data_IF_259835552732
#
_entry.id   IF_259835552732
#
_cell.length_a   1.000
_cell.length_b   1.000
_cell.length_c   1.000
_cell.angle_alpha   90.00
_cell.angle_beta   90.00
_cell.angle_gamma   90.00
#
_symmetry.space_group_name_H-M   'P 1'
#
loop_
_entity.id
_entity.type
_entity.pdbx_description
1 polymer ?
#
# COMPACT_ATOMS: atom_id res chain seq x y z
N UNK A 1 10.44 14.05 -7.16
CA UNK A 1 10.84 13.42 -5.90
C UNK A 1 10.32 11.80 -5.59
N UNK A 2 11.12 9.90 -5.83
CA UNK A 2 10.03 9.19 -5.05
C UNK A 2 9.66 9.58 -3.73
N UNK A 3 8.09 9.21 -3.86
CA UNK A 3 8.00 9.01 -2.19
C UNK A 3 8.18 7.60 -2.10
N UNK A 4 8.81 7.64 -0.35
CA UNK A 4 8.97 6.11 0.32
C UNK A 4 7.77 5.65 1.27
N UNK A 5 7.77 4.61 1.50
CA UNK A 5 6.78 4.09 2.61
C UNK A 5 6.85 4.55 3.84
N UNK A 6 6.37 4.89 5.24
CA UNK A 6 6.90 4.79 6.03
C UNK A 6 7.43 3.66 7.08
N UNK A 7 8.79 4.22 7.46
CA UNK A 7 10.21 3.55 7.53
C UNK A 7 9.38 2.62 9.31
N UNK A 8 9.19 1.05 8.70
CA UNK A 8 9.06 0.04 10.10
C UNK A 8 9.42 0.21 10.87
N UNK A 9 10.68 0.74 11.21
CA UNK A 9 11.52 0.21 12.33
C UNK A 9 11.45 0.79 13.96
N UNK A 10 10.14 2.04 14.02
CA UNK A 10 9.48 2.59 14.64
C UNK A 10 8.35 1.29 15.54
N UNK A 11 8.76 0.71 16.59
CA UNK A 11 7.98 -0.44 17.57
C UNK A 11 7.12 0.85 18.14
N UNK A 12 5.77 0.85 17.49
CA UNK A 12 4.88 1.66 18.07
C UNK A 12 4.13 0.38 19.60
N UNK A 13 4.06 1.23 20.56
CA UNK A 13 3.44 0.88 21.56
C UNK A 13 1.84 -0.55 21.37
N UNK A 14 2.14 -0.33 19.94
CA UNK A 14 0.58 -0.87 19.40
C UNK A 14 1.09 -1.86 18.37
N UNK A 15 0.31 -2.94 18.23
CA UNK A 15 0.41 -4.01 17.14
C UNK A 15 0.34 -3.38 15.64
N UNK A 16 1.00 -4.32 14.81
CA UNK A 16 0.98 -3.55 13.52
C UNK A 16 -0.08 -4.38 12.82
N UNK A 17 -0.08 -3.74 11.58
CA UNK A 17 -1.71 -4.43 10.72
C UNK A 17 -1.22 -5.75 9.80
N UNK A 18 0.08 -5.95 10.16
CA UNK A 18 0.94 -7.70 9.95
C UNK A 18 0.24 -8.60 10.50
N UNK A 19 0.18 -7.93 12.24
CA UNK A 19 -0.30 -8.88 13.59
C UNK A 19 -1.53 -8.53 14.04
N UNK A 20 -2.40 -7.26 13.38
CA UNK A 20 -3.57 -7.53 13.52
C UNK A 20 -4.29 -8.50 12.64
N UNK A 21 -4.29 -8.43 11.35
CA UNK A 21 -4.71 -9.27 9.98
C UNK A 21 -4.25 -10.85 10.43
N UNK A 22 -5.77 -11.41 9.23
CA UNK A 22 -5.40 -13.00 9.21
C UNK A 22 -4.64 -13.12 8.54
N UNK A 23 -3.81 -13.94 8.52
CA UNK A 23 -2.67 -14.35 7.63
C UNK A 23 -3.02 -15.58 6.78
N UNK A 24 -4.09 -15.86 6.77
CA UNK A 24 -5.20 -17.32 5.97
C UNK A 24 -5.85 -16.16 5.09
N UNK A 25 -6.41 -15.05 5.13
CA UNK A 25 -6.67 -14.15 4.13
C UNK A 25 -5.70 -14.17 2.72
N UNK A 26 -6.76 -14.22 1.75
CA UNK A 26 -6.15 -14.37 0.14
C UNK A 26 -5.61 -12.98 -0.15
N UNK A 27 -6.21 -11.64 0.35
CA UNK A 27 -5.30 -10.31 0.11
C UNK A 27 -3.98 -10.02 1.09
N UNK A 28 -3.85 -10.62 2.30
CA UNK A 28 -3.02 -10.80 2.86
C UNK A 28 -1.91 -11.71 2.50
N UNK A 29 -1.97 -12.97 2.15
CA UNK A 29 -1.07 -13.88 1.13
C UNK A 29 -0.07 -13.16 0.54
N UNK A 30 -1.50 -12.72 -0.78
CA UNK A 30 -1.09 -11.94 -2.08
C UNK A 30 -0.25 -10.58 -1.98
N UNK A 31 -0.14 -9.92 -0.83
CA UNK A 31 0.44 -8.59 0.07
C UNK A 31 1.64 -9.12 0.08
N UNK A 32 2.10 -10.61 0.02
CA UNK A 32 3.59 -10.86 0.75
C UNK A 32 3.93 -11.81 0.03
N UNK A 33 3.30 -12.55 -1.52
CA UNK A 33 3.86 -12.85 -2.46
C UNK A 33 4.48 -11.69 -3.22
N UNK A 34 3.55 -10.46 -3.99
CA UNK A 34 4.24 -9.92 -5.17
C UNK A 34 5.33 -9.04 -4.41
N UNK A 35 6.47 -9.56 -5.59
CA UNK A 35 7.80 -8.79 -5.02
C UNK A 35 7.58 -7.03 -5.46
N UNK A 36 7.18 -6.48 -4.70
CA UNK A 36 6.56 -5.33 -4.76
C UNK A 36 8.42 -4.29 -4.95
N UNK A 37 9.40 -4.56 -4.22
CA UNK A 37 10.97 -3.87 -5.18
C UNK A 37 11.19 -4.14 -6.37
N UNK A 38 10.60 -5.21 -6.99
CA UNK A 38 10.68 -5.41 -8.57
C UNK A 38 9.78 -3.99 -9.27
N UNK A 39 8.91 -3.38 -8.63
CA UNK A 39 7.84 -2.40 -9.15
C UNK A 39 8.68 -1.38 -8.78
N UNK A 40 8.78 -0.96 -7.30
CA UNK A 40 9.85 0.17 -7.20
C UNK A 40 11.02 0.41 -7.61
N UNK A 41 11.83 -0.34 -8.29
CA UNK A 41 13.32 -0.28 -8.90
C UNK A 41 12.69 -0.26 -10.37
N UNK A 42 11.39 -1.15 -10.87
CA UNK A 42 11.45 -0.44 -12.25
C UNK A 42 10.67 0.87 -12.61
N UNK A 43 9.67 1.41 -11.67
CA UNK A 43 9.42 2.63 -11.93
C UNK A 43 10.29 3.73 -11.53
N UNK A 44 11.28 3.65 -10.72
CA UNK A 44 12.19 4.31 -10.31
C UNK A 44 12.71 5.65 -11.29
N UNK A 45 13.41 5.42 -12.52
CA UNK A 45 13.77 6.04 -13.24
C UNK A 45 12.59 7.01 -13.68
N UNK A 46 11.38 6.99 -13.87
CA UNK A 46 10.17 7.59 -14.21
C UNK A 46 9.71 8.97 -12.99
N UNK A 47 10.45 8.82 -12.13
CA UNK A 47 10.49 9.89 -11.36
C UNK A 47 11.67 11.05 -11.32
N UNK A 48 10.91 12.29 -10.87
CA UNK A 48 12.42 13.28 -11.12
C UNK A 48 12.99 13.45 -9.67
N UNK A 49 14.33 13.41 -9.78
CA UNK A 49 14.57 13.74 -9.13
C UNK A 49 14.53 14.79 -8.01
N UNK A 50 14.19 16.19 -8.64
CA UNK A 50 13.33 17.60 -7.46
C UNK A 50 11.60 17.59 -7.97
N UNK A 51 11.42 18.24 -7.23
CA UNK A 51 10.04 18.60 -7.16
C UNK A 51 9.40 18.02 -5.65
N UNK A 52 7.92 18.10 -5.58
CA UNK A 52 7.32 17.30 -4.70
C UNK A 52 7.47 15.47 -4.23
N UNK A 53 7.78 15.31 -3.33
CA UNK A 53 7.57 13.89 -3.69
C UNK A 53 6.01 13.24 -3.90
N UNK A 54 6.29 11.84 -5.20
CA UNK A 54 5.00 11.48 -5.54
C UNK A 54 4.42 10.50 -3.62
N UNK A 55 3.55 9.89 -4.48
CA UNK A 55 2.95 8.65 -3.27
C UNK A 55 4.03 7.58 -3.53
N UNK A 56 4.02 6.60 -2.46
CA UNK A 56 4.75 5.15 -2.79
C UNK A 56 4.48 4.69 -3.61
N UNK A 57 4.97 4.05 -4.66
CA UNK A 57 4.78 3.23 -5.71
C UNK A 57 4.00 2.13 -5.26
N UNK A 58 4.10 1.23 -4.69
CA UNK A 58 2.98 0.05 -3.80
C UNK A 58 2.03 0.48 -3.83
N UNK A 59 1.53 2.20 -3.23
CA UNK A 59 0.28 2.62 -3.05
C UNK A 59 -0.58 2.40 -4.48
N UNK A 60 0.33 3.01 -5.48
CA UNK A 60 -0.35 3.66 -6.54
C UNK A 60 -0.97 2.37 -7.33
N UNK A 61 0.15 1.37 -7.05
CA UNK A 61 0.13 -0.27 -8.13
C UNK A 61 -0.87 -1.24 -7.58
N UNK A 62 -1.15 -1.08 -5.97
CA UNK A 62 -2.01 -1.50 -5.19
C UNK A 62 -3.60 -1.15 -5.44
N UNK A 63 -3.54 0.29 -5.60
CA UNK A 63 -4.91 0.51 -6.09
C UNK A 63 -5.56 0.61 -6.91
N UNK A 64 -4.74 0.46 -8.11
CA UNK A 64 -4.93 0.13 -9.48
C UNK A 64 -5.44 -1.57 -9.66
N UNK A 65 -4.51 -2.75 -8.97
CA UNK A 65 -4.95 -4.06 -8.63
C UNK A 65 -6.25 -3.98 -7.41
N UNK A 66 -6.42 -3.36 -7.24
CA UNK A 66 -7.93 -3.50 -5.77
C UNK A 66 -9.21 -2.79 -6.44
N UNK A 67 -8.75 -1.61 -7.72
CA UNK A 67 -10.11 -1.66 -8.58
C UNK A 67 -9.90 -2.46 -9.27
N UNK A 68 -9.39 -3.51 -9.70
CA UNK A 68 -9.59 -4.22 -10.92
C UNK A 68 -10.23 -5.48 -10.98
N UNK A 69 -9.94 -6.05 -9.37
CA UNK A 69 -9.88 -6.83 -8.39
C UNK A 69 -11.36 -7.05 -7.76
N UNK A 70 -11.64 -5.58 -7.47
CA UNK A 70 -13.16 -5.45 -6.77
C UNK A 70 -14.00 -4.71 -8.34
N UNK A 71 -13.72 -4.58 -9.18
CA UNK A 71 -14.73 -3.85 -9.87
C UNK A 71 -14.99 -2.08 -9.62
N UNK A 72 -14.39 -1.57 -8.96
CA UNK A 72 -14.30 -0.30 -8.41
C UNK A 72 -13.86 0.81 -9.52
N UNK A 73 -14.78 1.48 -8.99
CA UNK A 73 -14.40 3.32 -10.07
C UNK A 73 -13.34 3.91 -8.79
N UNK A 74 -12.60 5.05 -9.50
CA UNK A 74 -11.51 6.01 -8.85
C UNK A 74 -11.32 6.24 -7.24
N UNK A 75 -12.77 6.93 -7.31
CA UNK A 75 -13.42 7.39 -5.86
C UNK A 75 -13.79 6.43 -4.57
N UNK A 76 -14.44 5.36 -5.55
CA UNK A 76 -14.61 4.26 -4.73
C UNK A 76 -13.83 3.45 -4.51
N UNK A 77 -12.81 3.40 -5.08
CA UNK A 77 -11.15 2.38 -4.51
C UNK A 77 -10.68 3.29 -3.03
N UNK A 78 -10.53 4.63 -3.72
CA UNK A 78 -10.76 4.66 -2.61
C UNK A 78 -11.00 4.91 -1.32
N UNK A 79 -12.37 5.18 -1.12
CA UNK A 79 -13.27 5.04 -0.05
C UNK A 79 -13.26 4.06 0.34
N UNK A 80 -13.31 2.81 -0.28
CA UNK A 80 -13.00 1.49 0.26
C UNK A 80 -11.80 1.11 1.04
N UNK A 81 -10.43 2.22 0.10
CA UNK A 81 -8.96 2.20 1.30
C UNK A 81 -9.28 2.48 2.49
N UNK A 82 -9.92 3.49 2.70
CA UNK A 82 -9.81 4.14 3.77
C UNK A 82 -10.78 3.56 5.08
N UNK A 83 -11.47 2.47 4.95
CA UNK A 83 -12.25 1.71 5.77
C UNK A 83 -11.79 0.20 5.76
N UNK A 84 -10.51 -0.33 4.96
CA UNK A 84 -10.22 -1.53 5.34
C UNK A 84 -9.07 -1.74 5.08
N UNK A 85 -8.62 -2.20 6.74
CA UNK A 85 -6.99 -2.55 6.81
C UNK A 85 -6.19 -3.35 6.36
N UNK A 86 -7.08 -4.57 5.38
CA UNK A 86 -6.36 -5.59 4.28
C UNK A 86 -5.72 -4.84 3.20
N UNK A 87 -6.55 -3.86 2.68
CA UNK A 87 -6.36 -2.97 1.85
C UNK A 87 -5.05 -1.98 2.42
N UNK A 88 -5.23 -1.68 2.86
CA UNK A 88 -4.06 -0.62 3.76
C UNK A 88 -2.61 -1.43 3.99
N UNK A 89 -2.58 -2.79 4.43
CA UNK A 89 -1.45 -3.40 4.36
C UNK A 89 -0.87 -3.75 2.89
N UNK A 90 -1.89 -4.46 2.20
CA UNK A 90 -1.86 -4.82 0.50
C UNK A 90 -0.99 -3.35 0.33
N UNK A 91 -1.39 -2.47 0.49
CA UNK A 91 -0.47 -1.40 -0.20
C UNK A 91 0.70 -0.63 0.27
N UNK A 92 0.85 -1.56 1.44
CA UNK A 92 2.16 -1.29 1.92
C UNK A 92 2.38 -0.39 3.57
N UNK A 93 1.34 -0.53 3.94
CA UNK A 93 1.06 0.07 5.36
C UNK A 93 0.87 -0.60 6.44
N UNK A 94 1.82 -0.46 7.35
CA UNK A 94 2.02 -0.91 9.03
C UNK A 94 0.86 -0.50 9.62
N UNK A 95 0.71 0.76 9.72
CA UNK A 95 -0.64 1.21 10.56
C UNK A 95 -2.07 1.57 10.17
N UNK A 96 -3.21 1.51 10.55
CA UNK A 96 -4.17 2.02 10.10
C UNK A 96 -4.24 3.52 9.71
N UNK A 97 -4.53 3.86 8.52
CA UNK A 97 -5.53 4.99 8.08
C UNK A 97 -6.52 5.53 8.17
N UNK A 98 -7.11 6.76 8.93
CA UNK A 98 -8.35 6.90 8.94
C UNK A 98 -8.80 8.09 7.82
N UNK A 99 -7.53 8.16 6.80
CA UNK A 99 -7.35 9.29 5.24
C UNK A 99 -6.76 8.34 5.23
N UNK A 100 -7.01 9.07 3.17
CA UNK A 100 -5.93 8.90 2.67
C UNK A 100 -5.45 10.09 2.33
#
# INVERSE_FOLDING_TARGET
MKGETPNQSQTTLFQSLEELLNPEDSLYKLSNTIPWEAFDKEFANLYSKTGRPSKPVRLMVSLLLLKQLFNLGDETVVSAWVHNPYWQYFSGYSTFQWKF
#
